data_IF_837348791997
#
_entry.id   IF_837348791997
#
_cell.length_a   1.000
_cell.length_b   1.000
_cell.length_c   1.000
_cell.angle_alpha   90.00
_cell.angle_beta   90.00
_cell.angle_gamma   90.00
#
_symmetry.space_group_name_H-M   'P 1'
#
loop_
_entity.id
_entity.type
_entity.pdbx_description
1 polymer ?
2 polymer ?
3 non-polymer ?
4 water ?
#
# COMPACT_ATOMS: atom_id res chain seq x y z
N UNK A 10 -6.29 -1.74 -39.10
CA UNK A 10 -5.76 -0.59 -39.91
C UNK A 10 -4.97 0.40 -39.05
N UNK A 11 -5.46 1.62 -38.93
CA UNK A 11 -4.79 2.68 -38.14
C UNK A 11 -5.19 2.61 -36.65
N UNK A 12 -4.66 3.52 -35.81
CA UNK A 12 -5.01 3.52 -34.39
C UNK A 12 -6.53 3.63 -34.19
N UNK A 13 -7.14 4.62 -34.83
CA UNK A 13 -8.58 4.81 -34.71
C UNK A 13 -9.34 3.53 -35.07
N UNK A 14 -8.90 2.83 -36.11
CA UNK A 14 -9.59 1.61 -36.55
C UNK A 14 -9.46 0.49 -35.51
N UNK A 15 -8.24 0.31 -35.01
CA UNK A 15 -7.97 -0.71 -34.00
C UNK A 15 -8.82 -0.42 -32.77
N UNK A 16 -8.91 0.86 -32.38
CA UNK A 16 -9.72 1.25 -31.22
C UNK A 16 -11.19 0.96 -31.50
N UNK A 17 -11.67 1.29 -32.70
CA UNK A 17 -13.06 1.01 -33.04
C UNK A 17 -13.35 -0.49 -33.00
N UNK A 18 -12.45 -1.29 -33.57
CA UNK A 18 -12.67 -2.74 -33.63
C UNK A 18 -12.64 -3.35 -32.25
N UNK A 19 -11.72 -2.88 -31.43
CA UNK A 19 -11.62 -3.42 -30.10
C UNK A 19 -12.87 -3.04 -29.28
N UNK A 20 -13.36 -1.82 -29.47
CA UNK A 20 -14.57 -1.42 -28.75
C UNK A 20 -15.77 -2.29 -29.15
N UNK A 21 -15.86 -2.63 -30.44
CA UNK A 21 -16.97 -3.45 -30.94
C UNK A 21 -16.91 -4.89 -30.41
N UNK A 22 -15.71 -5.48 -30.41
CA UNK A 22 -15.54 -6.85 -29.93
C UNK A 22 -15.80 -6.90 -28.43
N UNK A 24 -17.86 -5.11 -26.95
CA UNK A 24 -19.32 -5.05 -26.83
C UNK A 24 -19.95 -6.46 -26.98
N UNK A 25 -19.42 -7.26 -27.90
CA UNK A 25 -19.95 -8.61 -28.08
C UNK A 25 -19.73 -9.45 -26.81
N UNK A 26 -18.51 -9.39 -26.25
CA UNK A 26 -18.18 -10.14 -25.05
C UNK A 26 -19.11 -9.82 -23.89
N UNK A 27 -19.60 -8.59 -23.84
CA UNK A 27 -20.49 -8.21 -22.78
C UNK A 27 -21.89 -8.81 -22.96
N UNK A 28 -22.27 -9.06 -24.21
CA UNK A 28 -23.60 -9.62 -24.53
C UNK A 28 -23.81 -10.99 -23.91
N UNK A 32 -23.81 -17.51 -27.29
CA UNK A 32 -22.36 -17.48 -27.23
C UNK A 32 -21.66 -18.55 -28.08
N UNK A 33 -20.48 -18.95 -27.64
CA UNK A 33 -19.67 -19.96 -28.31
C UNK A 33 -19.15 -19.48 -29.66
N UNK A 34 -19.84 -19.81 -30.74
CA UNK A 34 -19.40 -19.39 -32.06
C UNK A 34 -19.03 -17.90 -32.02
N UNK A 35 -20.02 -17.08 -31.73
CA UNK A 35 -19.87 -15.62 -31.67
C UNK A 35 -18.89 -15.19 -30.57
N UNK A 36 -18.93 -15.87 -29.43
CA UNK A 36 -18.04 -15.57 -28.31
C UNK A 36 -16.59 -15.93 -28.62
N UNK A 37 -16.40 -17.10 -29.23
CA UNK A 37 -15.06 -17.54 -29.60
C UNK A 37 -14.41 -16.56 -30.58
N UNK A 38 -15.22 -16.05 -31.51
CA UNK A 38 -14.73 -15.09 -32.49
C UNK A 38 -14.38 -13.76 -31.80
N UNK A 39 -15.27 -13.28 -30.96
CA UNK A 39 -15.03 -12.01 -30.28
C UNK A 39 -13.79 -12.13 -29.37
N UNK A 40 -13.60 -13.30 -28.75
CA UNK A 40 -12.44 -13.46 -27.87
C UNK A 40 -11.18 -13.43 -28.70
N UNK A 41 -11.20 -14.11 -29.85
CA UNK A 41 -10.05 -14.14 -30.73
C UNK A 41 -9.81 -12.71 -31.28
N UNK A 42 -10.87 -12.01 -31.63
CA UNK A 42 -10.72 -10.65 -32.16
C UNK A 42 -10.16 -9.69 -31.07
N UNK A 43 -10.62 -9.87 -29.84
CA UNK A 43 -10.13 -9.07 -28.74
C UNK A 43 -8.63 -9.34 -28.59
N UNK A 44 -8.24 -10.61 -28.54
CA UNK A 44 -6.83 -10.95 -28.41
C UNK A 44 -5.98 -10.33 -29.52
N UNK A 45 -6.46 -10.42 -30.76
CA UNK A 45 -5.69 -9.89 -31.88
C UNK A 45 -5.55 -8.39 -31.87
N UNK A 46 -6.63 -7.69 -31.50
CA UNK A 46 -6.61 -6.23 -31.42
C UNK A 46 -5.72 -5.74 -30.30
N UNK A 47 -5.70 -6.46 -29.18
CA UNK A 47 -4.84 -6.06 -28.08
C UNK A 47 -3.38 -6.21 -28.53
N UNK A 48 -3.08 -7.29 -29.24
CA UNK A 48 -1.72 -7.48 -29.72
C UNK A 48 -1.37 -6.34 -30.72
N UNK A 49 -2.32 -5.94 -31.57
CA UNK A 49 -2.09 -4.88 -32.55
C UNK A 49 -1.84 -3.52 -31.88
N UNK A 51 -0.46 -3.19 -28.97
CA UNK A 51 0.89 -3.24 -28.42
C UNK A 51 1.92 -2.90 -29.49
N UNK A 52 1.70 -3.39 -30.71
CA UNK A 52 2.63 -3.13 -31.78
C UNK A 52 2.74 -1.64 -32.11
N UNK A 53 1.69 -0.88 -31.85
CA UNK A 53 1.73 0.57 -32.09
C UNK A 53 2.66 1.21 -31.04
N UNK A 54 2.61 0.71 -29.80
CA UNK A 54 3.43 1.26 -28.72
C UNK A 54 4.92 1.03 -28.87
N UNK A 55 5.28 -0.12 -29.43
CA UNK A 55 6.68 -0.48 -29.58
C UNK A 55 7.18 -0.60 -31.01
N UNK A 63 5.86 5.11 -34.92
CA UNK A 63 5.25 6.39 -35.26
C UNK A 63 4.88 7.09 -33.96
N UNK A 64 5.59 8.18 -33.65
CA UNK A 64 5.33 8.93 -32.42
C UNK A 64 3.91 9.47 -32.43
N UNK A 65 3.41 9.79 -33.62
CA UNK A 65 2.05 10.31 -33.72
C UNK A 65 1.03 9.18 -33.73
N UNK A 66 1.48 7.98 -34.10
CA UNK A 66 0.58 6.83 -34.09
C UNK A 66 0.23 6.61 -32.62
N UNK A 67 1.25 6.66 -31.76
CA UNK A 67 1.04 6.51 -30.33
C UNK A 67 0.14 7.64 -29.83
N UNK A 68 0.43 8.85 -30.27
CA UNK A 68 -0.35 10.03 -29.89
C UNK A 68 -1.79 9.82 -30.31
N UNK A 69 -2.00 9.32 -31.52
CA UNK A 69 -3.32 9.05 -32.05
C UNK A 69 -4.06 7.98 -31.22
N UNK A 70 -3.36 6.90 -30.90
CA UNK A 70 -3.95 5.82 -30.11
C UNK A 70 -4.42 6.40 -28.77
N UNK A 71 -3.55 7.14 -28.08
CA UNK A 71 -3.96 7.72 -26.80
C UNK A 71 -5.23 8.57 -26.90
N UNK A 72 -5.28 9.49 -27.87
CA UNK A 72 -6.42 10.36 -28.05
C UNK A 72 -7.68 9.52 -28.26
N UNK A 73 -7.57 8.51 -29.13
CA UNK A 73 -8.72 7.63 -29.41
C UNK A 73 -9.12 6.86 -28.16
N UNK A 74 -8.13 6.46 -27.38
CA UNK A 74 -8.41 5.74 -26.15
C UNK A 74 -9.20 6.62 -25.17
N UNK A 75 -8.87 7.89 -25.08
CA UNK A 75 -9.61 8.74 -24.14
C UNK A 75 -11.02 9.00 -24.67
N UNK A 76 -11.08 9.46 -25.91
CA UNK A 76 -12.32 9.83 -26.56
C UNK A 76 -13.42 8.78 -26.68
N UNK A 77 -13.01 7.57 -27.01
CA UNK A 77 -13.96 6.49 -27.22
C UNK A 77 -14.47 5.84 -25.93
N UNK A 78 -13.71 6.03 -24.85
CA UNK A 78 -14.07 5.40 -23.59
C UNK A 78 -13.52 3.97 -23.52
N UNK A 79 -12.74 3.54 -24.54
CA UNK A 79 -12.19 2.19 -24.56
C UNK A 79 -11.26 1.88 -23.37
N UNK A 80 -10.44 2.84 -22.96
CA UNK A 80 -9.56 2.59 -21.81
C UNK A 80 -10.41 2.16 -20.63
N UNK A 81 -11.50 2.91 -20.39
CA UNK A 81 -12.39 2.61 -19.28
C UNK A 81 -13.04 1.23 -19.48
N UNK A 82 -13.48 0.94 -20.71
CA UNK A 82 -14.14 -0.35 -21.02
C UNK A 82 -13.22 -1.54 -20.77
N UNK A 83 -11.94 -1.40 -21.18
CA UNK A 83 -10.96 -2.48 -20.97
C UNK A 83 -10.80 -2.80 -19.49
N UNK A 84 -10.86 -1.78 -18.63
CA UNK A 84 -10.78 -2.03 -17.20
C UNK A 84 -12.10 -2.65 -16.71
N UNK A 85 -13.22 -2.06 -17.10
CA UNK A 85 -14.52 -2.59 -16.65
C UNK A 85 -14.76 -4.03 -17.06
N UNK A 86 -14.30 -4.35 -18.26
CA UNK A 86 -14.50 -5.72 -18.81
C UNK A 86 -13.30 -6.67 -18.67
N UNK A 87 -12.36 -6.36 -17.78
CA UNK A 87 -11.18 -7.17 -17.70
C UNK A 87 -11.47 -8.63 -17.42
N UNK A 88 -12.49 -8.90 -16.61
CA UNK A 88 -12.83 -10.30 -16.28
C UNK A 88 -13.23 -11.11 -17.51
N UNK A 89 -13.63 -10.43 -18.59
CA UNK A 89 -14.08 -11.09 -19.82
C UNK A 89 -12.96 -11.46 -20.79
N UNK A 90 -11.80 -10.84 -20.58
CA UNK A 90 -10.64 -11.03 -21.44
C UNK A 90 -9.81 -12.25 -21.04
N UNK A 91 -9.23 -12.89 -22.06
CA UNK A 91 -8.40 -14.08 -21.85
C UNK A 91 -7.16 -13.79 -21.01
N UNK A 92 -6.54 -14.86 -20.50
CA UNK A 92 -5.36 -14.77 -19.67
C UNK A 92 -4.26 -13.83 -20.18
N UNK A 93 -3.76 -14.07 -21.39
CA UNK A 93 -2.69 -13.20 -21.90
C UNK A 93 -3.22 -11.79 -22.21
N UNK A 94 -4.47 -11.74 -22.67
CA UNK A 94 -5.11 -10.47 -22.99
C UNK A 94 -5.19 -9.58 -21.76
N UNK A 95 -5.49 -10.13 -20.59
CA UNK A 95 -5.53 -9.29 -19.38
C UNK A 95 -4.18 -8.61 -19.14
N UNK A 96 -3.09 -9.35 -19.35
CA UNK A 96 -1.76 -8.77 -19.17
C UNK A 96 -1.43 -7.73 -20.22
N UNK A 97 -1.97 -7.91 -21.43
CA UNK A 97 -1.76 -6.91 -22.48
C UNK A 97 -2.50 -5.62 -22.09
N UNK A 98 -3.71 -5.74 -21.55
CA UNK A 98 -4.43 -4.52 -21.10
C UNK A 98 -3.55 -3.80 -20.08
N UNK A 99 -3.02 -4.55 -19.11
CA UNK A 99 -2.17 -3.91 -18.08
C UNK A 99 -0.98 -3.22 -18.71
N UNK A 100 -0.28 -3.94 -19.58
CA UNK A 100 0.87 -3.37 -20.25
C UNK A 100 0.55 -2.11 -21.09
N UNK A 101 -0.57 -2.12 -21.79
CA UNK A 101 -0.97 -0.96 -22.62
C UNK A 101 -1.34 0.21 -21.71
N UNK A 102 -2.12 -0.12 -20.70
CA UNK A 102 -2.56 0.89 -19.73
C UNK A 102 -1.33 1.55 -19.08
N UNK A 103 -0.37 0.73 -18.66
CA UNK A 103 0.82 1.23 -17.96
C UNK A 103 1.67 2.13 -18.86
N UNK A 104 1.72 1.79 -20.15
CA UNK A 104 2.45 2.64 -21.07
C UNK A 104 1.72 3.96 -21.33
N UNK A 105 0.43 3.89 -21.61
CA UNK A 105 -0.34 5.11 -21.91
C UNK A 105 -0.37 6.04 -20.68
N UNK A 106 -0.40 5.46 -19.49
CA UNK A 106 -0.43 6.24 -18.28
C UNK A 106 0.75 7.25 -18.20
N UNK A 107 1.91 6.83 -18.72
CA UNK A 107 3.12 7.66 -18.62
C UNK A 107 3.30 8.65 -19.77
N UNK A 108 2.31 8.74 -20.65
CA UNK A 108 2.39 9.64 -21.78
C UNK A 108 2.63 11.06 -21.32
N UNK A 109 3.53 11.77 -22.00
CA UNK A 109 3.78 13.15 -21.64
C UNK A 109 3.66 14.09 -22.82
N UNK A 110 3.13 15.28 -22.57
CA UNK A 110 2.99 16.31 -23.59
C UNK A 110 3.57 17.53 -22.88
N UNK A 111 4.83 17.83 -23.15
CA UNK A 111 5.46 18.94 -22.47
C UNK A 111 5.56 18.53 -21.01
N UNK A 112 4.95 19.32 -20.14
CA UNK A 112 4.98 19.05 -18.70
C UNK A 112 3.74 18.25 -18.26
N UNK A 113 2.75 18.14 -19.14
CA UNK A 113 1.51 17.45 -18.80
C UNK A 113 1.57 15.93 -18.96
N UNK A 114 0.76 15.23 -18.16
CA UNK A 114 0.62 13.76 -18.24
C UNK A 114 -0.89 13.63 -18.50
N UNK A 115 -1.32 13.69 -19.77
CA UNK A 115 -2.73 13.61 -20.15
C UNK A 115 -3.53 12.42 -19.60
N UNK A 116 -2.91 11.26 -19.46
CA UNK A 116 -3.68 10.10 -18.97
C UNK A 116 -4.01 10.29 -17.49
N UNK A 117 -3.11 10.96 -16.76
CA UNK A 117 -3.39 11.20 -15.36
C UNK A 117 -4.53 12.20 -15.27
N UNK A 118 -4.50 13.26 -16.08
CA UNK A 118 -5.57 14.24 -16.05
C UNK A 118 -6.87 13.55 -16.44
N UNK A 119 -6.78 12.65 -17.41
CA UNK A 119 -7.94 11.92 -17.87
C UNK A 119 -8.55 11.11 -16.73
N UNK A 120 -7.74 10.30 -16.04
CA UNK A 120 -8.26 9.50 -14.93
C UNK A 120 -8.82 10.34 -13.78
N UNK A 121 -8.30 11.56 -13.59
CA UNK A 121 -8.83 12.40 -12.55
C UNK A 121 -10.30 12.76 -12.83
N UNK A 122 -10.70 12.71 -14.11
CA UNK A 122 -12.10 13.02 -14.50
C UNK A 122 -12.84 11.72 -14.87
N UNK A 123 -12.20 10.60 -14.61
CA UNK A 123 -12.75 9.26 -14.90
C UNK A 123 -12.37 8.41 -13.68
N UNK A 124 -12.72 8.88 -12.49
CA UNK A 124 -12.29 8.19 -11.30
C UNK A 124 -12.81 6.79 -11.12
N UNK A 125 -13.87 6.44 -11.84
CA UNK A 125 -14.39 5.08 -11.68
C UNK A 125 -13.38 4.03 -12.14
N UNK A 126 -12.43 4.44 -12.96
CA UNK A 126 -11.38 3.48 -13.37
C UNK A 126 -10.62 3.02 -12.11
N UNK A 127 -10.31 3.95 -11.22
CA UNK A 127 -9.60 3.59 -10.03
C UNK A 127 -10.50 2.73 -9.10
N UNK A 128 -11.77 3.10 -8.96
CA UNK A 128 -12.66 2.32 -8.06
C UNK A 128 -12.88 0.93 -8.61
N UNK A 130 -10.69 -0.72 -10.53
CA UNK A 130 -9.45 -1.46 -10.34
C UNK A 130 -9.32 -1.95 -8.89
N UNK A 131 -9.63 -1.07 -7.94
CA UNK A 131 -9.58 -1.47 -6.52
C UNK A 131 -10.52 -2.67 -6.22
N UNK A 132 -11.75 -2.60 -6.70
CA UNK A 132 -12.75 -3.68 -6.46
C UNK A 132 -12.26 -4.99 -7.09
N UNK A 133 -11.42 -4.86 -8.11
CA UNK A 133 -10.88 -6.03 -8.79
C UNK A 133 -10.08 -6.94 -7.87
N UNK A 134 -9.61 -6.40 -6.73
CA UNK A 134 -8.90 -7.27 -5.81
C UNK A 134 -9.80 -8.40 -5.30
N UNK A 135 -11.10 -8.22 -5.43
CA UNK A 135 -12.07 -9.22 -4.96
C UNK A 135 -12.39 -10.33 -5.98
N UNK A 136 -11.79 -10.26 -7.16
CA UNK A 136 -11.99 -11.27 -8.21
C UNK A 136 -10.64 -11.93 -8.46
N UNK A 137 -10.51 -13.19 -8.07
CA UNK A 137 -9.28 -13.96 -8.22
C UNK A 137 -8.60 -13.93 -9.56
N UNK A 138 -9.38 -13.93 -10.62
CA UNK A 138 -8.76 -13.99 -11.93
C UNK A 138 -8.22 -12.67 -12.47
N UNK A 139 -8.57 -11.57 -11.81
CA UNK A 139 -8.04 -10.27 -12.25
C UNK A 139 -7.30 -9.48 -11.17
N UNK A 140 -7.38 -9.93 -9.92
CA UNK A 140 -6.71 -9.24 -8.82
C UNK A 140 -5.26 -8.79 -9.06
N UNK A 141 -4.39 -9.71 -9.51
CA UNK A 141 -3.00 -9.28 -9.73
C UNK A 141 -2.84 -8.25 -10.82
N UNK A 142 -3.65 -8.35 -11.89
CA UNK A 142 -3.50 -7.34 -12.94
C UNK A 142 -3.99 -6.00 -12.42
N UNK A 143 -5.05 -6.02 -11.61
CA UNK A 143 -5.55 -4.77 -11.00
C UNK A 143 -4.47 -4.17 -10.11
N UNK A 144 -3.80 -5.03 -9.33
CA UNK A 144 -2.72 -4.55 -8.48
C UNK A 144 -1.63 -3.86 -9.27
N UNK A 145 -1.22 -4.50 -10.38
CA UNK A 145 -0.18 -3.94 -11.25
C UNK A 145 -0.60 -2.56 -11.74
N UNK A 147 -2.93 -0.56 -10.53
CA UNK A 147 -3.08 0.35 -9.41
C UNK A 147 -1.72 0.90 -8.97
N UNK A 148 -0.72 0.02 -8.84
CA UNK A 148 0.58 0.51 -8.39
C UNK A 148 1.19 1.48 -9.40
N UNK A 149 0.90 1.31 -10.69
CA UNK A 149 1.40 2.30 -11.67
C UNK A 149 0.64 3.62 -11.48
N UNK A 150 -0.67 3.56 -11.25
CA UNK A 150 -1.44 4.79 -11.01
C UNK A 150 -0.87 5.59 -9.82
N UNK A 151 -0.62 4.86 -8.74
CA UNK A 151 -0.11 5.35 -7.46
C UNK A 151 1.17 6.16 -7.58
N UNK A 152 1.92 5.92 -8.66
CA UNK A 152 3.15 6.70 -8.88
C UNK A 152 2.84 8.20 -9.06
N UNK A 153 1.61 8.52 -9.46
CA UNK A 153 1.16 9.89 -9.71
C UNK A 153 0.38 10.37 -8.51
N UNK A 154 0.89 11.43 -7.89
CA UNK A 154 0.30 11.95 -6.65
C UNK A 154 -1.21 12.21 -6.73
N UNK A 155 -1.73 12.71 -7.86
CA UNK A 155 -3.20 12.94 -7.86
C UNK A 155 -4.03 11.66 -7.79
N UNK A 156 -3.49 10.59 -8.36
CA UNK A 156 -4.22 9.32 -8.38
C UNK A 156 -4.05 8.64 -7.02
N UNK A 157 -2.86 8.75 -6.43
CA UNK A 157 -2.66 8.19 -5.08
C UNK A 157 -3.66 8.89 -4.12
N UNK A 158 -3.81 10.20 -4.28
CA UNK A 158 -4.71 10.96 -3.42
C UNK A 158 -6.16 10.49 -3.52
N UNK A 159 -6.63 10.30 -4.74
CA UNK A 159 -8.02 9.88 -4.94
C UNK A 159 -8.20 8.55 -4.22
N UNK A 160 -7.25 7.64 -4.42
CA UNK A 160 -7.40 6.32 -3.77
C UNK A 160 -7.32 6.41 -2.26
N UNK A 161 -6.33 7.12 -1.76
CA UNK A 161 -6.15 7.21 -0.31
C UNK A 161 -7.33 7.88 0.44
N UNK A 162 -7.93 8.90 -0.15
CA UNK A 162 -9.06 9.60 0.48
C UNK A 162 -10.37 8.87 0.32
N UNK A 163 -10.40 7.86 -0.53
CA UNK A 163 -11.63 7.10 -0.77
C UNK A 163 -11.96 6.10 0.32
N UNK A 164 -13.25 5.80 0.46
CA UNK A 164 -13.71 4.82 1.47
C UNK A 164 -13.16 3.47 1.11
N UNK A 165 -12.96 3.28 -0.18
CA UNK A 165 -12.46 2.03 -0.67
C UNK A 165 -11.02 1.78 -0.17
N UNK A 166 -10.33 2.84 0.26
CA UNK A 166 -8.98 2.61 0.79
C UNK A 166 -9.06 1.61 1.97
N UNK A 167 -10.11 1.72 2.80
CA UNK A 167 -10.25 0.82 3.95
C UNK A 167 -10.45 -0.63 3.56
N UNK A 168 -10.77 -0.87 2.29
CA UNK A 168 -10.92 -2.25 1.82
C UNK A 168 -9.56 -2.93 1.86
N UNK A 169 -8.45 -2.18 1.81
CA UNK A 169 -7.14 -2.84 1.89
C UNK A 169 -6.98 -3.59 3.23
N UNK A 170 -7.67 -3.14 4.28
CA UNK A 170 -7.50 -3.83 5.56
C UNK A 170 -8.11 -5.19 5.45
N UNK A 171 -9.11 -5.32 4.58
CA UNK A 171 -9.73 -6.62 4.39
C UNK A 171 -8.89 -7.45 3.44
N UNK A 172 -8.42 -6.84 2.35
CA UNK A 172 -7.61 -7.55 1.36
C UNK A 172 -6.32 -8.14 1.92
N UNK A 173 -5.60 -7.38 2.75
CA UNK A 173 -4.36 -7.95 3.26
C UNK A 173 -4.59 -9.09 4.27
N UNK A 174 -5.84 -9.28 4.70
CA UNK A 174 -6.18 -10.37 5.65
C UNK A 174 -6.88 -11.52 4.93
N UNK A 176 -7.63 -14.94 2.79
CA UNK A 176 -7.09 -16.30 2.94
C UNK A 176 -6.17 -16.70 1.80
N UNK A 177 -6.29 -16.03 0.66
CA UNK A 177 -5.41 -16.32 -0.45
C UNK A 177 -4.22 -15.42 -0.21
N UNK A 178 -3.18 -15.97 0.40
CA UNK A 178 -2.01 -15.21 0.77
C UNK A 178 -1.25 -14.48 -0.32
N UNK A 179 -1.20 -15.02 -1.52
CA UNK A 179 -0.48 -14.35 -2.62
C UNK A 179 -1.19 -13.02 -2.98
N UNK A 180 -2.51 -13.06 -3.05
CA UNK A 180 -3.27 -11.85 -3.35
C UNK A 180 -3.18 -10.89 -2.15
N UNK A 181 -3.26 -11.44 -0.92
CA UNK A 181 -3.12 -10.58 0.27
C UNK A 181 -1.76 -9.87 0.22
N UNK A 182 -0.70 -10.59 -0.16
CA UNK A 182 0.64 -9.97 -0.21
C UNK A 182 0.68 -8.87 -1.29
N UNK A 183 0.02 -9.12 -2.41
CA UNK A 183 0.01 -8.12 -3.48
C UNK A 183 -0.75 -6.87 -3.02
N UNK A 184 -1.90 -7.07 -2.36
CA UNK A 184 -2.66 -5.95 -1.84
C UNK A 184 -1.79 -5.17 -0.82
N UNK A 185 -1.01 -5.89 -0.01
CA UNK A 185 -0.16 -5.22 0.96
C UNK A 185 0.87 -4.33 0.25
N UNK A 186 1.48 -4.82 -0.84
CA UNK A 186 2.45 -3.97 -1.55
C UNK A 186 1.77 -2.68 -2.03
N UNK A 187 0.53 -2.77 -2.49
CA UNK A 187 -0.18 -1.58 -2.99
C UNK A 187 -0.47 -0.61 -1.83
N UNK A 188 -0.99 -1.19 -0.76
CA UNK A 188 -1.30 -0.50 0.49
C UNK A 188 -0.01 0.23 0.97
N UNK A 189 1.10 -0.49 1.08
CA UNK A 189 2.36 0.15 1.54
C UNK A 189 2.82 1.29 0.62
N UNK A 190 2.69 1.09 -0.69
CA UNK A 190 3.09 2.11 -1.65
C UNK A 190 2.26 3.37 -1.38
N UNK A 191 0.94 3.20 -1.26
CA UNK A 191 0.06 4.34 -1.01
C UNK A 191 0.47 5.15 0.23
N UNK A 192 0.86 4.43 1.27
CA UNK A 192 1.21 5.05 2.53
C UNK A 192 2.60 5.62 2.63
N UNK A 193 3.46 5.26 1.68
CA UNK A 193 4.86 5.69 1.75
C UNK A 193 5.46 6.46 0.55
N UNK A 194 4.83 6.39 -0.62
CA UNK A 194 5.40 7.04 -1.78
C UNK A 194 5.37 8.56 -1.77
N UNK A 195 4.20 9.16 -1.60
CA UNK A 195 4.07 10.60 -1.59
C UNK A 195 4.00 11.02 -0.13
N UNK A 196 5.15 11.46 0.39
CA UNK A 196 5.25 11.78 1.82
C UNK A 196 4.33 12.83 2.40
N UNK A 197 4.21 13.99 1.75
CA UNK A 197 3.35 15.04 2.27
C UNK A 197 1.91 14.59 2.23
N UNK A 198 1.54 13.98 1.11
CA UNK A 198 0.19 13.48 0.93
C UNK A 198 -0.16 12.42 2.00
N UNK A 199 0.73 11.47 2.20
CA UNK A 199 0.44 10.44 3.20
C UNK A 199 0.38 11.05 4.61
N UNK A 200 1.31 11.96 4.91
CA UNK A 200 1.31 12.61 6.22
C UNK A 200 0.00 13.37 6.45
N UNK A 201 -0.52 14.03 5.41
CA UNK A 201 -1.76 14.81 5.55
C UNK A 201 -2.93 13.84 5.75
N UNK A 202 -2.91 12.71 5.06
CA UNK A 202 -3.97 11.71 5.23
C UNK A 202 -4.01 11.12 6.65
N UNK A 203 -2.85 10.65 7.09
CA UNK A 203 -2.76 10.04 8.40
C UNK A 203 -3.22 11.00 9.50
N UNK A 204 -2.86 12.27 9.38
CA UNK A 204 -3.26 13.24 10.40
C UNK A 204 -4.77 13.44 10.42
N UNK A 205 -5.36 13.60 9.25
CA UNK A 205 -6.81 13.82 9.12
C UNK A 205 -7.68 12.62 9.45
N UNK A 206 -7.17 11.41 9.29
CA UNK A 206 -7.98 10.22 9.57
C UNK A 206 -7.32 9.33 10.60
N UNK A 207 -6.56 9.96 11.50
CA UNK A 207 -5.80 9.23 12.51
C UNK A 207 -6.57 8.16 13.27
N UNK A 208 -7.66 8.53 13.94
CA UNK A 208 -8.39 7.54 14.74
C UNK A 208 -8.88 6.32 13.99
N UNK A 209 -9.53 6.54 12.86
CA UNK A 209 -10.02 5.40 12.09
C UNK A 209 -8.91 4.54 11.49
N UNK A 210 -7.90 5.21 10.96
CA UNK A 210 -6.80 4.48 10.36
C UNK A 210 -6.07 3.60 11.40
N UNK A 211 -5.66 4.20 12.51
CA UNK A 211 -4.92 3.38 13.50
C UNK A 211 -5.79 2.36 14.20
N UNK A 212 -7.09 2.61 14.24
CA UNK A 212 -7.99 1.62 14.83
C UNK A 212 -7.93 0.37 13.95
N UNK A 213 -7.96 0.57 12.63
CA UNK A 213 -7.89 -0.56 11.72
C UNK A 213 -6.48 -1.20 11.71
N UNK A 214 -5.47 -0.37 11.75
CA UNK A 214 -4.11 -0.86 11.70
C UNK A 214 -3.78 -1.71 12.92
N UNK A 215 -4.31 -1.31 14.08
CA UNK A 215 -4.07 -2.02 15.34
C UNK A 215 -4.49 -3.51 15.12
N UNK A 216 -5.56 -3.73 14.35
CA UNK A 216 -6.02 -5.08 14.06
C UNK A 216 -5.03 -5.85 13.21
N UNK A 217 -4.30 -5.16 12.33
CA UNK A 217 -3.33 -5.86 11.50
C UNK A 217 -2.22 -6.42 12.39
N UNK A 218 -1.93 -5.72 13.48
CA UNK A 218 -0.87 -6.16 14.37
C UNK A 218 -1.24 -7.44 15.16
N UNK A 219 -2.44 -7.97 14.91
CA UNK A 219 -2.90 -9.22 15.53
C UNK A 219 -3.28 -10.24 14.45
N UNK A 220 -2.81 -10.02 13.23
CA UNK A 220 -3.14 -10.91 12.12
C UNK A 220 -2.64 -12.34 12.31
N UNK A 221 -3.42 -13.31 11.85
CA UNK A 221 -3.02 -14.70 11.95
C UNK A 221 -2.04 -14.99 10.83
N UNK A 222 -2.07 -14.17 9.77
CA UNK A 222 -1.14 -14.35 8.67
C UNK A 222 0.16 -13.74 9.19
N UNK A 223 1.08 -14.59 9.65
CA UNK A 223 2.35 -14.14 10.22
C UNK A 223 3.00 -13.11 9.33
N UNK A 224 2.85 -13.29 8.02
CA UNK A 224 3.44 -12.38 7.06
C UNK A 224 2.81 -10.98 7.15
N UNK A 225 1.49 -10.92 7.15
CA UNK A 225 0.81 -9.63 7.20
C UNK A 225 1.18 -8.93 8.52
N UNK A 226 1.26 -9.70 9.59
CA UNK A 226 1.62 -9.16 10.90
C UNK A 226 3.04 -8.60 10.96
N UNK A 227 4.00 -9.37 10.46
CA UNK A 227 5.39 -8.93 10.45
C UNK A 227 5.56 -7.71 9.52
N UNK A 228 4.98 -7.79 8.33
CA UNK A 228 5.06 -6.69 7.39
C UNK A 228 4.34 -5.45 7.95
N UNK A 229 3.24 -5.66 8.64
CA UNK A 229 2.53 -4.51 9.22
C UNK A 229 3.37 -3.84 10.32
N UNK A 230 4.02 -4.64 11.16
CA UNK A 230 4.84 -4.06 12.22
C UNK A 230 6.03 -3.33 11.63
N UNK A 231 6.60 -3.89 10.58
CA UNK A 231 7.74 -3.25 9.92
C UNK A 231 7.34 -1.90 9.29
N UNK A 232 6.19 -1.88 8.64
CA UNK A 232 5.70 -0.65 8.00
C UNK A 232 5.36 0.39 9.08
N UNK A 233 4.80 -0.06 10.20
CA UNK A 233 4.51 0.91 11.28
C UNK A 233 5.82 1.65 11.69
N UNK A 234 6.90 0.88 11.89
CA UNK A 234 8.19 1.44 12.24
C UNK A 234 8.66 2.45 11.21
N UNK A 235 8.52 2.11 9.94
CA UNK A 235 8.93 3.01 8.88
C UNK A 235 8.08 4.29 8.87
N UNK A 236 6.78 4.13 9.04
CA UNK A 236 5.89 5.29 9.07
C UNK A 236 6.24 6.24 10.21
N UNK A 237 6.45 5.70 11.42
CA UNK A 237 6.75 6.51 12.58
C UNK A 237 8.08 7.27 12.49
N UNK A 238 9.04 6.69 11.78
CA UNK A 238 10.36 7.27 11.66
C UNK A 238 10.52 8.32 10.56
N UNK A 239 9.57 8.42 9.64
CA UNK A 239 9.74 9.42 8.59
C UNK A 239 9.51 10.84 9.12
N UNK A 240 10.40 11.76 8.82
CA UNK A 240 10.27 13.13 9.33
C UNK A 240 8.92 13.77 9.02
N UNK A 241 8.32 13.42 7.86
CA UNK A 241 7.01 14.01 7.49
C UNK A 241 5.86 13.60 8.43
N UNK A 242 6.05 12.48 9.13
CA UNK A 242 5.02 11.96 10.01
C UNK A 242 5.19 12.32 11.49
N UNK A 243 6.03 13.32 11.78
CA UNK A 243 6.27 13.71 13.19
C UNK A 243 5.04 13.89 14.08
N UNK A 244 4.02 14.57 13.60
CA UNK A 244 2.83 14.78 14.42
C UNK A 244 2.09 13.47 14.72
N UNK A 245 2.02 12.62 13.70
CA UNK A 245 1.39 11.29 13.81
C UNK A 245 2.19 10.44 14.79
N UNK A 247 4.24 11.49 17.22
CA UNK A 247 4.07 12.03 18.56
C UNK A 247 2.80 11.56 19.21
N UNK A 248 1.73 11.48 18.42
CA UNK A 248 0.44 11.06 18.93
C UNK A 248 0.44 9.55 19.22
N UNK A 249 1.02 8.77 18.32
CA UNK A 249 1.05 7.32 18.50
C UNK A 249 1.84 6.93 19.78
N UNK A 250 2.98 7.58 20.01
CA UNK A 250 3.78 7.20 21.18
C UNK A 250 3.30 7.84 22.47
N UNK A 251 2.11 8.43 22.43
CA UNK A 251 1.56 9.04 23.64
C UNK A 251 0.46 8.13 24.22
N UNK A 252 0.06 7.10 23.49
CA UNK A 252 -1.01 6.24 23.97
C UNK A 252 -0.51 5.00 24.70
N UNK A 253 -0.94 4.83 25.97
CA UNK A 253 -0.54 3.68 26.80
C UNK A 253 -0.77 2.34 26.12
N UNK A 254 -1.92 2.21 25.48
CA UNK A 254 -2.28 0.98 24.80
C UNK A 254 -1.30 0.60 23.70
N UNK A 255 -0.73 1.59 23.03
CA UNK A 255 0.24 1.32 21.96
C UNK A 255 1.55 0.85 22.58
N UNK A 256 1.99 1.50 23.68
CA UNK A 256 3.23 1.06 24.36
C UNK A 256 3.05 -0.38 24.87
N UNK A 257 1.89 -0.64 25.46
CA UNK A 257 1.55 -1.96 25.99
C UNK A 257 1.71 -3.00 24.91
N UNK A 258 1.10 -2.73 23.76
CA UNK A 258 1.18 -3.67 22.65
C UNK A 258 2.63 -3.90 22.20
N UNK A 261 4.44 -6.02 24.79
CA UNK A 261 4.01 -7.42 24.74
C UNK A 261 4.62 -8.12 23.51
N UNK A 262 4.79 -7.38 22.41
CA UNK A 262 5.36 -7.97 21.19
C UNK A 262 6.84 -8.28 21.35
N UNK A 263 7.49 -7.63 22.33
CA UNK A 263 8.90 -7.92 22.60
C UNK A 263 8.99 -9.37 23.08
N UNK A 264 7.88 -9.91 23.58
CA UNK A 264 7.88 -11.30 24.06
C UNK A 264 7.11 -12.25 23.12
N UNK A 265 6.87 -11.82 21.89
CA UNK A 265 6.12 -12.65 20.92
C UNK A 265 6.90 -13.94 20.69
N UNK A 266 6.21 -15.02 20.33
CA UNK A 266 6.90 -16.29 20.08
C UNK A 266 7.83 -16.16 18.87
N UNK A 267 7.56 -15.17 18.02
CA UNK A 267 8.40 -14.98 16.84
C UNK A 267 9.52 -13.97 17.09
N UNK A 268 10.74 -14.41 16.79
CA UNK A 268 11.95 -13.60 16.95
C UNK A 268 11.93 -12.34 16.06
N UNK A 269 11.44 -12.48 14.84
CA UNK A 269 11.36 -11.36 13.90
C UNK A 269 10.35 -10.34 14.41
N UNK A 270 9.22 -10.84 14.91
CA UNK A 270 8.19 -9.95 15.46
C UNK A 270 8.81 -9.14 16.63
N UNK A 271 9.50 -9.83 17.55
CA UNK A 271 10.12 -9.16 18.70
C UNK A 271 11.07 -8.09 18.19
N UNK A 272 11.87 -8.45 17.20
CA UNK A 272 12.84 -7.50 16.67
C UNK A 272 12.19 -6.27 16.03
N UNK A 273 11.10 -6.47 15.29
CA UNK A 273 10.40 -5.33 14.68
C UNK A 273 9.74 -4.51 15.79
N UNK A 274 9.24 -5.18 16.81
CA UNK A 274 8.61 -4.49 17.92
C UNK A 274 9.62 -3.62 18.67
N UNK A 275 10.85 -4.12 18.82
CA UNK A 275 11.95 -3.39 19.46
C UNK A 275 12.18 -2.04 18.75
N UNK A 276 12.10 -2.07 17.43
CA UNK A 276 12.31 -0.83 16.67
C UNK A 276 11.27 0.24 16.99
N UNK A 277 10.02 -0.16 17.19
CA UNK A 277 8.97 0.81 17.51
C UNK A 277 9.16 1.23 18.97
N UNK A 278 9.35 0.23 19.83
CA UNK A 278 9.58 0.45 21.26
C UNK A 278 10.61 1.55 21.48
N UNK A 279 11.74 1.46 20.78
CA UNK A 279 12.78 2.48 20.91
C UNK A 279 12.24 3.89 20.74
N UNK A 280 11.30 4.06 19.81
CA UNK A 280 10.71 5.36 19.52
C UNK A 280 9.98 5.90 20.75
N UNK A 281 9.20 5.06 21.42
CA UNK A 281 8.50 5.46 22.64
C UNK A 281 9.49 5.93 23.72
N UNK A 282 10.62 5.22 23.84
CA UNK A 282 11.60 5.55 24.88
C UNK A 282 12.42 6.80 24.55
N UNK A 283 12.80 6.94 23.29
CA UNK A 283 13.62 8.09 22.88
C UNK A 283 12.91 9.44 23.05
N UNK A 284 11.58 9.41 23.04
CA UNK A 284 10.76 10.61 23.19
C UNK A 284 11.15 11.42 24.45
N UNK A 285 11.68 12.66 24.27
CA UNK A 285 12.07 13.48 25.42
C UNK A 285 10.89 14.06 26.21
N UNK A 286 9.71 14.10 25.59
CA UNK A 286 8.52 14.65 26.26
C UNK A 286 7.39 13.62 26.38
N UNK A 287 7.55 12.65 27.28
CA UNK A 287 6.52 11.62 27.43
C UNK A 287 5.31 12.08 28.24
N UNK A 288 4.15 11.52 27.90
CA UNK A 288 2.95 11.84 28.66
C UNK A 288 3.08 11.03 29.94
N UNK A 289 2.39 11.43 30.98
CA UNK A 289 2.50 10.71 32.24
C UNK A 289 2.12 9.23 32.19
N UNK A 290 1.04 8.87 31.44
CA UNK A 290 0.64 7.45 31.37
C UNK A 290 1.77 6.59 30.77
N UNK A 291 2.55 7.19 29.88
CA UNK A 291 3.67 6.50 29.23
C UNK A 291 4.84 6.38 30.21
N UNK A 292 5.23 7.49 30.81
CA UNK A 292 6.30 7.48 31.78
C UNK A 292 5.98 6.52 32.93
N UNK A 293 4.72 6.50 33.37
CA UNK A 293 4.33 5.63 34.46
C UNK A 293 4.45 4.15 34.14
N UNK A 294 4.16 3.78 32.90
CA UNK A 294 4.31 2.38 32.50
C UNK A 294 5.80 1.99 32.50
N UNK A 295 6.65 2.89 32.00
CA UNK A 295 8.07 2.61 31.97
C UNK A 295 8.65 2.51 33.38
N UNK A 296 8.19 3.35 34.31
CA UNK A 296 8.70 3.32 35.70
C UNK A 296 8.24 2.07 36.41
N UNK A 297 6.99 1.71 36.17
CA UNK A 297 6.43 0.50 36.76
C UNK A 297 7.23 -0.74 36.32
N UNK A 298 7.87 -0.68 35.16
CA UNK A 298 8.63 -1.82 34.64
C UNK A 298 10.10 -1.49 34.47
N UNK A 299 10.57 -0.45 35.16
CA UNK A 299 11.96 0.00 34.98
C UNK A 299 13.04 -1.07 35.16
N UNK A 300 13.09 -1.71 36.33
CA UNK A 300 14.10 -2.72 36.58
C UNK A 300 13.92 -3.90 35.61
N UNK A 301 12.68 -4.32 35.37
CA UNK A 301 12.43 -5.44 34.44
C UNK A 301 12.92 -5.11 33.04
N UNK A 302 12.64 -3.89 32.60
CA UNK A 302 13.07 -3.45 31.25
C UNK A 302 14.59 -3.40 31.16
N UNK A 303 15.22 -2.85 32.20
CA UNK A 303 16.68 -2.80 32.20
C UNK A 303 17.25 -4.23 32.06
N UNK A 304 16.74 -5.16 32.85
CA UNK A 304 17.24 -6.52 32.79
C UNK A 304 16.91 -7.16 31.44
N UNK A 305 15.66 -6.99 31.01
CA UNK A 305 15.22 -7.58 29.74
C UNK A 305 16.06 -7.11 28.55
N UNK A 306 16.28 -5.80 28.44
CA UNK A 306 17.06 -5.27 27.34
C UNK A 306 18.52 -5.71 27.41
N UNK A 307 19.05 -5.89 28.62
CA UNK A 307 20.43 -6.32 28.76
C UNK A 307 20.64 -7.74 28.25
N UNK A 308 19.56 -8.46 28.00
CA UNK A 308 19.63 -9.84 27.54
C UNK A 308 18.92 -10.12 26.21
N UNK A 309 18.20 -9.12 25.69
CA UNK A 309 17.42 -9.24 24.44
C UNK A 309 18.20 -9.65 23.19
N UNK A 310 17.92 -10.85 22.69
CA UNK A 310 18.59 -11.38 21.49
C UNK A 310 20.08 -11.02 21.48
N UNK A 311 20.76 -11.27 22.60
CA UNK A 311 22.18 -10.99 22.69
C UNK A 311 22.97 -11.83 21.69
N UNK A 312 22.34 -12.86 21.12
CA UNK A 312 22.99 -13.68 20.12
C UNK A 312 23.09 -12.93 18.79
N UNK A 313 22.08 -12.09 18.51
CA UNK A 313 22.03 -11.30 17.29
C UNK A 313 23.14 -10.27 17.26
N UNK A 315 25.41 -10.66 15.06
CA UNK A 315 26.10 -9.43 15.44
C UNK A 315 25.64 -8.32 14.50
N UNK A 316 24.73 -7.49 15.01
CA UNK A 316 24.14 -6.38 14.27
C UNK A 316 24.92 -5.09 14.49
N UNK A 317 25.37 -4.86 15.71
CA UNK A 317 26.15 -3.67 16.05
C UNK A 317 25.32 -2.39 16.17
N UNK A 318 24.45 -2.16 15.21
CA UNK A 318 23.58 -0.99 15.30
C UNK A 318 22.56 -1.34 16.37
N UNK A 319 22.17 -2.61 16.35
CA UNK A 319 21.20 -3.19 17.28
C UNK A 319 21.78 -3.19 18.70
N UNK A 320 23.04 -3.62 18.81
CA UNK A 320 23.73 -3.67 20.09
C UNK A 320 23.87 -2.26 20.66
N UNK A 321 24.17 -1.30 19.80
CA UNK A 321 24.29 0.08 20.26
C UNK A 321 22.92 0.63 20.70
N UNK A 322 21.85 0.17 20.07
CA UNK A 322 20.52 0.64 20.43
C UNK A 322 20.12 0.09 21.79
N UNK A 323 20.49 -1.16 22.07
CA UNK A 323 20.20 -1.74 23.37
C UNK A 323 20.95 -1.00 24.46
N UNK A 324 22.18 -0.59 24.17
CA UNK A 324 22.99 0.13 25.16
C UNK A 324 22.35 1.46 25.48
N UNK A 325 21.88 2.12 24.43
CA UNK A 325 21.22 3.41 24.53
C UNK A 325 19.88 3.30 25.30
N UNK A 326 19.12 2.26 25.03
CA UNK A 326 17.83 2.10 25.68
C UNK A 326 17.99 1.72 27.15
N UNK A 327 19.00 0.92 27.46
CA UNK A 327 19.23 0.54 28.85
C UNK A 327 19.56 1.81 29.63
N UNK A 328 20.37 2.68 29.05
CA UNK A 328 20.71 3.92 29.74
C UNK A 328 19.48 4.84 29.86
N UNK A 329 18.69 4.89 28.80
CA UNK A 329 17.49 5.71 28.83
C UNK A 329 16.56 5.26 29.99
N UNK A 330 16.31 3.95 30.08
CA UNK A 330 15.43 3.43 31.12
C UNK A 330 16.00 3.66 32.52
N UNK A 331 17.32 3.48 32.66
CA UNK A 331 17.96 3.69 33.96
C UNK A 331 17.79 5.15 34.38
N UNK A 332 17.85 6.04 33.40
CA UNK A 332 17.77 7.46 33.70
C UNK A 332 16.39 8.06 33.79
N UNK A 333 15.35 7.25 33.59
CA UNK A 333 13.97 7.76 33.66
C UNK A 333 13.67 8.42 35.03
N UNK A 334 13.07 9.61 34.98
CA UNK A 334 12.75 10.38 36.18
C UNK A 334 11.40 11.10 36.05
N UNK A 335 10.65 11.17 37.16
CA UNK A 335 9.39 11.93 37.18
C UNK A 335 9.83 13.40 37.19
N UNK A 336 9.12 14.27 36.46
CA UNK A 336 9.52 15.66 36.47
C UNK A 336 8.81 16.39 37.60
N UNK A 337 8.78 17.72 37.53
CA UNK A 337 8.09 18.52 38.54
C UNK A 337 6.59 18.20 38.42
N UNK A 338 5.96 18.00 39.58
CA UNK A 338 4.53 17.66 39.66
C UNK A 338 3.57 18.65 38.97
N UNK A 339 3.56 19.84 39.41
N UNK B 9 6.54 -11.30 33.43
CA UNK B 9 5.51 -10.57 32.64
C UNK B 9 5.53 -9.09 33.00
N UNK B 10 5.12 -8.24 32.06
CA UNK B 10 5.11 -6.81 32.31
C UNK B 10 3.90 -6.52 33.21
N UNK B 11 3.94 -5.39 33.89
CA UNK B 11 2.82 -4.98 34.74
C UNK B 11 2.41 -3.59 34.26
N UNK B 12 1.15 -3.42 33.88
CA UNK B 12 0.66 -2.13 33.37
C UNK B 12 -0.31 -1.40 34.28
#
# INVERSE_FOLDING_TARGET
XPFPFGKSHKSPADIVKNLKESXAVLEKQDISDKKAEKATEEVSKNLVAXKEILYGTNEKEPQTEAVAQLAQELYNSGLLSTLVADLQLIDFEGKKDVAQIFNNILRRQIGTRTPTVEYICTQQNILFXLLKGYESPEIALNCGIXLRECIRHEPLAKIILWSEQFYDFFRYVEXSTFDIASDAFATFKDLLTRHKLLSAEFLEQHYDRFFSEYEKLLHSENYVTKRQSLKLLGELLLDRHNFTIXTKYISKPENLKLXXNLLRDKSRNIQFEAFHVFKVFVANPNKTQPILDILLKNQAKLIEFLSKFQNDRTEDEQFNDEKTYLVKQIRDLKRPAQQEA
NLEELEVDDWEF
#
